data_IF_159770431750
#
_entry.id   IF_159770431750
#
_cell.length_a   1.000
_cell.length_b   1.000
_cell.length_c   1.000
_cell.angle_alpha   90.00
_cell.angle_beta   90.00
_cell.angle_gamma   90.00
#
_symmetry.space_group_name_H-M   'P 1'
#
loop_
_entity.id
_entity.type
_entity.pdbx_description
1 polymer ?
#
# COMPACT_ATOMS: atom_id res chain seq x y z
N UNK A 1 -13.60 21.93 -30.81
CA UNK A 1 -14.46 21.08 -29.57
C UNK A 1 -14.61 19.72 -30.36
N UNK A 2 -14.30 18.73 -30.76
CA UNK A 2 -13.99 17.08 -30.35
C UNK A 2 -13.24 17.01 -29.33
N UNK A 3 -11.99 17.66 -29.63
CA UNK A 3 -10.96 17.82 -28.49
C UNK A 3 -11.23 17.82 -26.94
N UNK A 4 -11.82 18.49 -27.13
CA UNK A 4 -12.66 18.60 -25.43
C UNK A 4 -13.34 17.12 -25.22
N UNK A 5 -13.76 16.83 -25.67
CA UNK A 5 -14.87 15.67 -25.30
C UNK A 5 -13.54 14.56 -25.63
N UNK A 6 -12.66 14.09 -26.14
CA UNK A 6 -11.61 13.23 -26.46
C UNK A 6 -10.86 12.94 -25.24
N UNK A 7 -10.91 15.04 -24.75
CA UNK A 7 -9.98 15.05 -23.17
C UNK A 7 -10.84 14.14 -21.85
N UNK A 8 -11.69 14.43 -21.91
CA UNK A 8 -12.98 13.83 -21.19
C UNK A 8 -12.77 12.36 -20.87
N UNK A 9 -13.20 11.63 -22.05
CA UNK A 9 -13.14 10.71 -22.53
C UNK A 9 -11.63 9.48 -22.16
N UNK A 10 -10.30 10.23 -22.43
CA UNK A 10 -9.53 9.74 -21.94
C UNK A 10 -9.39 10.05 -20.45
N UNK A 11 -9.47 10.69 -19.48
CA UNK A 11 -9.87 11.21 -18.32
C UNK A 11 -10.32 9.67 -17.48
N UNK A 12 -11.80 9.74 -17.75
CA UNK A 12 -12.62 8.45 -17.52
C UNK A 12 -11.55 6.75 -17.16
N UNK A 13 -10.91 6.99 -18.47
CA UNK A 13 -10.30 5.76 -18.63
C UNK A 13 -9.19 5.00 -17.85
N UNK A 14 -8.76 6.31 -17.03
CA UNK A 14 -7.64 6.31 -16.34
C UNK A 14 -7.91 5.63 -14.90
N UNK A 15 -9.26 5.38 -14.81
CA UNK A 15 -9.72 4.82 -13.69
C UNK A 15 -9.01 3.45 -13.20
N UNK A 16 -7.97 3.79 -12.00
CA UNK A 16 -7.57 2.58 -11.98
C UNK A 16 -6.50 2.92 -10.06
N UNK A 17 -5.66 1.80 -9.91
CA UNK A 17 -5.17 2.23 -8.61
C UNK A 17 -3.56 3.03 -8.79
N UNK A 18 -3.35 3.86 -7.74
CA UNK A 18 -2.37 4.46 -7.60
C UNK A 18 -1.47 4.83 -6.29
N UNK A 19 -0.20 3.99 -6.03
CA UNK A 19 0.16 4.04 -5.08
C UNK A 19 1.04 5.17 -4.96
N UNK A 20 1.36 5.70 -4.05
CA UNK A 20 2.71 6.75 -4.23
C UNK A 20 3.58 6.73 -2.50
N UNK A 21 4.77 6.47 -2.21
CA UNK A 21 5.26 6.38 -1.43
C UNK A 21 6.83 7.01 -1.31
N UNK A 22 6.77 7.77 0.24
CA UNK A 22 7.50 9.07 0.69
C UNK A 22 7.77 8.37 2.05
N UNK A 23 9.10 7.87 2.03
CA UNK A 23 9.63 7.30 3.28
C UNK A 23 10.93 8.04 3.61
N UNK A 24 11.41 8.81 2.72
CA UNK A 24 12.41 9.64 3.32
C UNK A 24 13.64 9.00 3.29
N UNK A 25 14.58 10.35 3.19
CA UNK A 25 16.30 9.16 3.48
C UNK A 25 16.49 8.80 2.16
N UNK A 26 17.53 8.25 2.26
CA UNK A 26 18.40 7.75 0.78
C UNK A 26 17.83 5.83 0.90
N UNK A 27 17.34 5.44 1.43
CA UNK A 27 16.79 3.98 1.07
C UNK A 27 16.50 3.60 -0.29
N UNK A 28 16.47 2.71 -0.50
CA UNK A 28 16.59 2.65 -2.44
C UNK A 28 16.60 1.10 -2.51
N UNK A 29 15.75 0.60 -3.35
CA UNK A 29 15.55 -0.84 -4.00
C UNK A 29 14.75 -1.09 -4.90
N UNK A 30 13.84 -2.87 -4.97
CA UNK A 30 13.18 -3.06 -5.95
C UNK A 30 12.36 -3.38 -4.87
N UNK A 31 10.76 -3.03 -5.18
CA UNK A 31 9.48 -3.27 -4.71
C UNK A 31 9.12 -4.18 -5.38
N UNK A 32 7.57 -4.90 -5.44
CA UNK A 32 7.32 -5.26 -5.90
C UNK A 32 5.58 -5.54 -5.03
N UNK A 33 4.91 -5.22 -5.90
CA UNK A 33 3.31 -4.78 -5.39
C UNK A 33 3.17 -6.85 -5.88
N UNK A 34 2.46 -7.36 -4.57
CA UNK A 34 1.49 -8.50 -5.02
C UNK A 34 0.52 -8.81 -4.21
N UNK A 35 -0.38 -9.50 -5.03
CA UNK A 35 -1.82 -9.74 -4.20
C UNK A 35 -1.81 -11.11 -3.55
N UNK A 36 -2.43 -10.98 -2.33
CA UNK A 36 -2.85 -12.17 -1.63
C UNK A 36 -3.42 -13.36 -2.30
N UNK A 37 -3.28 -14.48 -2.65
CA UNK A 37 -4.14 -15.13 -3.44
C UNK A 37 -4.14 -16.78 -2.68
N UNK A 38 -5.40 -17.58 -2.51
CA UNK A 38 -5.05 -19.10 -2.04
C UNK A 38 -4.08 -20.18 -2.85
N UNK A 39 -3.94 -19.31 -4.22
CA UNK A 39 -3.11 -20.53 -5.07
C UNK A 39 -1.91 -19.58 -5.03
N UNK A 40 -0.98 -18.96 -3.99
CA UNK A 40 -0.07 -18.53 -4.25
C UNK A 40 0.02 -16.73 -4.04
N UNK A 41 1.16 -15.68 -4.07
CA UNK A 41 0.81 -14.28 -4.51
C UNK A 41 1.55 -14.51 -5.87
N UNK A 42 0.05 -13.45 -6.59
CA UNK A 42 0.56 -12.90 -7.90
C UNK A 42 1.06 -11.40 -7.86
N UNK A 43 2.02 -11.10 -8.79
CA UNK A 43 2.80 -9.45 -9.01
C UNK A 43 1.75 -8.73 -9.99
N UNK A 44 1.31 -7.94 -9.16
CA UNK A 44 0.21 -6.62 -9.63
C UNK A 44 1.11 -5.80 -10.60
N UNK A 45 2.60 -5.02 -9.95
CA UNK A 45 2.97 -4.34 -10.48
C UNK A 45 4.64 -4.54 -9.47
N UNK A 46 5.44 -3.96 -10.03
CA UNK A 46 6.86 -3.14 -9.22
C UNK A 46 7.39 -1.87 -9.87
N UNK A 47 8.46 -1.48 -8.80
CA UNK A 47 8.52 -0.58 -8.82
C UNK A 47 9.97 -0.29 -8.23
N UNK A 48 10.73 0.97 -8.68
CA UNK A 48 12.20 0.85 -8.36
C UNK A 48 12.28 2.52 -7.35
N UNK A 49 12.33 1.99 -5.75
CA UNK A 49 12.18 2.86 -4.80
C UNK A 49 13.69 3.54 -4.95
N UNK A 50 14.02 5.32 -4.87
CA UNK A 50 14.84 5.89 -5.22
C UNK A 50 14.59 6.94 -4.09
N UNK A 51 15.93 7.34 -3.06
CA UNK A 51 15.79 8.05 -1.97
C UNK A 51 14.37 8.06 -1.19
N UNK A 52 13.36 7.13 -0.81
CA UNK A 52 12.27 6.67 -0.39
C UNK A 52 11.09 7.07 -0.64
N UNK A 53 11.16 6.96 -1.94
CA UNK A 53 9.88 7.51 -2.97
C UNK A 53 9.72 6.52 -4.29
N UNK A 54 8.59 5.68 -4.02
CA UNK A 54 8.54 4.76 -5.55
C UNK A 54 6.50 5.15 -5.46
N UNK A 55 6.32 4.20 -6.70
CA UNK A 55 5.36 4.86 -7.28
C UNK A 55 4.55 3.30 -7.88
N UNK A 56 3.62 2.54 -7.54
CA UNK A 56 2.83 1.66 -8.29
C UNK A 56 1.70 2.02 -8.55
N UNK A 57 1.02 1.99 -9.96
CA UNK A 57 -0.33 1.70 -10.70
C UNK A 57 -0.44 0.22 -11.18
N UNK A 58 -2.16 0.72 -11.53
CA UNK A 58 -2.84 -0.50 -12.16
C UNK A 58 -3.93 -0.88 -11.94
N UNK A 59 -4.77 -1.83 -12.25
CA UNK A 59 -5.93 -1.42 -11.55
C UNK A 59 -6.53 -3.37 -11.47
N UNK A 60 -7.43 -3.04 -10.63
CA UNK A 60 -8.29 -4.40 -10.03
C UNK A 60 -9.36 -4.66 -10.48
N UNK A 61 -10.09 -6.15 -10.54
CA UNK A 61 -11.61 -6.17 -10.56
C UNK A 61 -12.31 -6.26 -9.73
N UNK A 62 -11.63 -5.83 -8.75
CA UNK A 62 -12.58 -6.20 -7.23
C UNK A 62 -11.42 -5.59 -6.19
N UNK A 63 -12.04 -5.38 -4.91
CA UNK A 63 -11.24 -5.56 -3.79
C UNK A 63 -10.13 -6.99 -3.46
N UNK A 64 -8.91 -6.60 -3.26
CA UNK A 64 -8.28 -7.63 -2.85
C UNK A 64 -7.06 -7.29 -1.84
N UNK A 65 -6.38 -7.82 -1.01
CA UNK A 65 -5.67 -7.53 -0.24
C UNK A 65 -4.47 -7.87 -0.88
N UNK A 66 -3.66 -7.10 -0.92
CA UNK A 66 -2.18 -6.83 -1.39
C UNK A 66 -1.48 -6.03 -0.29
N UNK A 67 0.08 -6.41 -0.87
CA UNK A 67 0.82 -6.45 0.42
C UNK A 67 2.16 -5.68 -1.09
N UNK A 68 3.39 -4.85 -0.25
CA UNK A 68 4.20 -3.98 -1.07
C UNK A 68 5.55 -4.78 -0.15
N UNK A 69 6.58 -5.61 -1.17
CA UNK A 69 7.45 -6.13 -0.26
C UNK A 69 8.70 -5.94 -1.27
N UNK A 70 10.17 -6.66 -0.24
CA UNK A 70 11.43 -5.65 -0.64
C UNK A 70 11.68 -7.17 -1.70
N UNK A 71 12.88 -6.46 -2.31
CA UNK A 71 13.19 -8.03 -2.60
C UNK A 71 13.88 -9.04 -2.67
N UNK A 72 13.88 -8.92 -0.59
CA UNK A 72 14.33 -10.32 0.11
C UNK A 72 12.77 -10.53 0.73
N UNK A 73 12.08 -10.02 -0.08
CA UNK A 73 10.45 -10.64 0.30
C UNK A 73 10.15 -10.64 1.88
N UNK A 74 10.26 -9.14 2.02
CA UNK A 74 10.19 -7.99 3.74
C UNK A 74 9.22 -7.47 3.25
N UNK A 75 8.13 -7.66 3.98
CA UNK A 75 6.52 -6.98 3.42
C UNK A 75 7.01 -5.52 4.17
N UNK A 76 6.70 -4.36 3.62
CA UNK A 76 6.82 -3.32 3.94
C UNK A 76 5.17 -2.39 4.25
N UNK A 77 4.45 -2.49 3.83
CA UNK A 77 2.18 -2.47 3.81
C UNK A 77 1.88 -3.38 3.18
N UNK A 78 0.69 -3.31 4.16
CA UNK A 78 -0.71 -4.62 3.62
C UNK A 78 -1.27 -3.07 2.90
N UNK A 79 -2.50 -3.73 2.08
CA UNK A 79 -3.46 -3.01 1.87
C UNK A 79 -4.53 -3.33 1.52
N UNK A 80 -5.87 -3.18 1.89
CA UNK A 80 -7.36 -3.60 0.48
C UNK A 80 -7.30 -2.24 -0.69
N UNK A 81 -6.73 -3.24 -1.36
CA UNK A 81 -6.22 -2.73 -2.73
C UNK A 81 -7.68 -2.46 -3.42
N UNK A 82 -8.40 -1.10 -3.80
CA UNK A 82 -9.28 -1.01 -5.24
C UNK A 82 -8.87 0.40 -6.13
N UNK A 83 -9.18 0.29 -6.77
CA UNK A 83 -8.56 1.52 -7.97
C UNK A 83 -9.36 3.33 -7.25
N UNK A 84 -8.44 3.22 -6.30
CA UNK A 84 -8.22 4.70 -5.81
C UNK A 84 -7.08 4.91 -5.16
N UNK A 85 -6.54 5.89 -4.50
CA UNK A 85 -5.22 6.66 -4.72
C UNK A 85 -4.91 6.35 -3.33
N UNK A 86 -3.49 5.70 -2.84
CA UNK A 86 -3.44 5.70 -2.01
C UNK A 86 -1.76 6.11 -1.73
N UNK A 87 -1.28 6.90 -0.46
CA UNK A 87 0.63 7.59 -0.06
C UNK A 87 0.44 6.53 1.61
N UNK A 88 1.82 6.07 0.81
CA UNK A 88 2.86 5.10 2.10
C UNK A 88 3.65 6.35 2.36
N UNK A 89 3.28 6.26 3.55
CA UNK A 89 4.61 7.24 4.76
C UNK A 89 4.93 6.48 5.67
N UNK A 90 6.27 7.56 6.72
CA UNK A 90 7.07 6.81 7.21
C UNK A 90 6.23 7.72 8.41
N UNK A 91 5.69 7.44 9.59
CA UNK A 91 4.89 7.64 10.37
C UNK A 91 5.93 7.62 11.81
N UNK A 92 4.90 8.11 12.87
CA UNK A 92 6.00 7.83 14.04
C UNK A 92 5.88 6.33 14.76
N UNK A 93 5.50 5.77 14.38
CA UNK A 93 4.58 4.07 14.47
C UNK A 93 5.20 3.08 13.74
N UNK A 94 5.97 3.57 12.70
CA UNK A 94 6.63 2.74 11.37
C UNK A 94 5.30 3.53 10.13
N UNK A 95 5.67 2.64 9.45
CA UNK A 95 5.07 2.89 8.08
C UNK A 95 3.57 3.14 8.08
N UNK A 96 2.68 3.88 7.22
CA UNK A 96 1.62 4.05 7.75
C UNK A 96 0.75 4.25 6.02
N UNK A 97 -0.18 3.23 5.78
CA UNK A 97 -0.79 3.68 4.73
C UNK A 97 -2.12 4.82 4.85
N UNK A 98 -2.00 5.92 3.93
CA UNK A 98 -3.13 6.66 4.07
C UNK A 98 -3.73 7.15 2.31
N UNK A 99 -5.32 7.14 2.78
CA UNK A 99 -5.84 6.93 1.35
C UNK A 99 -6.75 5.77 1.00
N UNK A 100 -7.54 5.26 0.09
CA UNK A 100 -7.91 4.64 -0.16
C UNK A 100 -9.36 4.40 0.41
N UNK A 101 -10.28 3.53 0.43
CA UNK A 101 -11.22 3.31 0.90
C UNK A 101 -11.81 2.97 2.15
N UNK A 102 -13.01 2.70 2.25
CA UNK A 102 -13.19 1.92 3.98
C UNK A 102 -12.48 1.03 4.19
N UNK A 103 -12.40 0.26 3.53
CA UNK A 103 -12.17 -0.86 4.28
C UNK A 103 -10.33 -1.45 4.27
N UNK A 104 -9.68 0.03 3.90
CA UNK A 104 -8.05 0.48 4.03
C UNK A 104 -8.49 1.19 5.47
N UNK A 105 -9.42 1.87 5.93
CA UNK A 105 -9.65 2.67 6.85
C UNK A 105 -9.74 1.58 8.50
N UNK A 106 -10.33 0.66 8.04
CA UNK A 106 -10.76 -0.70 9.23
C UNK A 106 -9.39 -1.10 9.37
N UNK A 107 -8.60 -1.79 8.24
CA UNK A 107 -7.55 -2.15 8.59
C UNK A 107 -6.55 -1.66 9.27
N UNK A 108 -6.54 -0.33 8.80
CA UNK A 108 -5.19 0.52 9.69
C UNK A 108 -5.88 0.72 11.38
N UNK A 109 -7.37 0.74 11.43
CA UNK A 109 -7.30 0.46 13.01
C UNK A 109 -7.10 -1.21 13.41
N UNK A 110 -7.32 -1.98 12.77
CA UNK A 110 -7.05 -3.14 13.13
C UNK A 110 -5.29 -3.23 13.17
N UNK A 111 -4.63 -2.78 12.88
CA UNK A 111 -3.08 -3.00 12.68
C UNK A 111 -2.44 -1.85 14.16
N UNK A 112 -3.50 -1.27 14.29
CA UNK A 112 -3.62 -0.07 15.74
C UNK A 112 -3.55 -1.17 16.71
N UNK A 113 -4.70 -1.68 16.62
CA UNK A 113 -5.16 -2.15 17.65
C UNK A 113 -4.45 -3.44 18.00
N UNK A 114 -3.95 -4.32 17.22
CA UNK A 114 -2.77 -5.54 16.91
C UNK A 114 -1.44 -4.77 18.01
N UNK A 115 -0.80 -3.45 17.92
CA UNK A 115 0.10 -2.92 17.89
C UNK A 115 -0.12 -2.96 19.08
N UNK A 116 -0.99 -2.26 20.01
CA UNK A 116 -1.08 -2.02 21.26
C UNK A 116 -1.48 -3.12 22.16
N UNK A 117 -2.01 -4.30 21.47
CA UNK A 117 -1.80 -5.64 22.15
C UNK A 117 -1.09 -6.34 22.66
N UNK A 118 -0.07 -6.11 21.53
CA UNK A 118 1.41 -6.57 21.16
C UNK A 118 2.14 -6.05 22.31
N UNK A 119 2.28 -4.66 22.40
CA UNK A 119 2.84 -3.53 23.45
C UNK A 119 2.48 -4.07 24.71
N UNK A 120 1.23 -3.80 25.31
CA UNK A 120 1.24 -4.69 26.25
C UNK A 120 0.85 -6.07 27.00
N UNK A 121 1.27 -7.10 26.16
CA UNK A 121 1.72 -8.21 26.15
C UNK A 121 2.99 -8.33 26.44
N UNK A 122 4.24 -7.52 25.61
CA UNK A 122 5.34 -7.46 26.01
C UNK A 122 5.66 -6.84 27.19
N UNK A 123 5.28 -5.97 27.46
CA UNK A 123 5.37 -5.08 28.81
C UNK A 123 4.90 -6.31 30.25
N UNK A 124 3.44 -6.68 30.06
CA UNK A 124 3.44 -8.02 31.26
C UNK A 124 4.13 -9.03 30.88
N UNK A 125 4.58 -9.44 30.32
CA UNK A 125 5.79 -10.76 30.33
C UNK A 125 7.23 -10.25 31.15
N UNK A 126 7.77 -8.64 30.59
CA UNK A 126 8.53 -8.46 31.35
C UNK A 126 8.60 -7.67 33.20
N UNK A 127 7.17 -7.95 33.19
CA UNK A 127 6.59 -7.43 34.80
C UNK A 127 6.94 -8.80 35.89
N UNK A 128 7.01 -9.75 35.36
CA UNK A 128 6.82 -11.44 35.40
C UNK A 128 8.42 -11.69 35.85
#
# INVERSE_FOLDING_TARGET
MLLVVCSFVVSLAQQGFKITGELGGTIGGDLVLVSASPGGAVKLDEALMVNGSFEFSGQVDSMILAYIMTAEQQPIATLMLENLEYTIVAGENGIEVRGGGESQKILNQYNVINQTITREKMRMEQEV
#
